data_IF_724933088569
#
_entry.id   IF_724933088569
#
_cell.length_a   1.000
_cell.length_b   1.000
_cell.length_c   1.000
_cell.angle_alpha   90.00
_cell.angle_beta   90.00
_cell.angle_gamma   90.00
#
_symmetry.space_group_name_H-M   'P 1'
#
loop_
_entity.id
_entity.type
_entity.pdbx_description
1 polymer ?
#
# COMPACT_ATOMS: atom_id res chain seq x y z
N UNK A 1 -19.89 19.31 22.37
CA UNK A 1 -18.12 19.09 22.61
C UNK A 1 -18.16 18.43 21.48
N UNK A 2 -17.08 17.85 20.29
CA UNK A 2 -17.41 17.12 19.86
C UNK A 2 -17.11 15.69 20.09
N UNK A 3 -17.96 14.24 19.89
CA UNK A 3 -18.30 12.97 20.20
C UNK A 3 -16.52 12.58 19.95
N UNK A 4 -15.68 12.91 18.85
CA UNK A 4 -14.00 12.27 18.60
C UNK A 4 -13.08 13.64 18.69
N UNK A 5 -12.53 13.27 19.12
CA UNK A 5 -11.05 14.10 18.94
C UNK A 5 -10.42 13.45 18.09
N UNK A 6 -9.69 13.65 16.80
CA UNK A 6 -8.76 13.11 16.33
C UNK A 6 -7.58 13.39 15.97
N UNK A 7 -6.54 13.15 16.25
CA UNK A 7 -5.04 13.82 16.22
C UNK A 7 -4.28 12.89 15.57
N UNK A 8 -3.15 13.28 14.85
CA UNK A 8 -1.88 12.31 14.11
C UNK A 8 -0.59 12.45 15.27
N UNK A 9 -0.73 11.13 15.68
CA UNK A 9 0.26 10.19 16.68
C UNK A 9 2.03 10.74 15.95
N UNK A 10 1.71 10.52 14.57
CA UNK A 10 3.07 9.98 13.77
C UNK A 10 2.34 9.53 12.27
N UNK A 11 3.85 9.57 11.26
CA UNK A 11 3.12 8.67 10.05
C UNK A 11 2.89 7.86 9.92
N UNK A 12 2.05 6.89 11.30
CA UNK A 12 1.77 5.44 11.20
C UNK A 12 0.30 5.60 11.96
N UNK A 13 0.45 6.17 12.78
CA UNK A 13 -1.30 6.21 13.68
C UNK A 13 -2.08 7.43 13.93
N UNK A 14 -3.19 7.55 14.09
CA UNK A 14 -3.80 8.37 14.66
C UNK A 14 -4.29 8.01 15.84
N UNK A 15 -4.15 9.14 16.75
CA UNK A 15 -4.72 9.04 17.94
C UNK A 15 -6.12 9.41 18.00
N UNK A 16 -6.98 9.10 18.34
CA UNK A 16 -8.79 8.79 18.47
C UNK A 16 -8.50 9.18 20.15
N UNK A 17 -9.69 10.22 20.70
CA UNK A 17 -9.97 10.67 21.89
C UNK A 17 -11.68 10.85 21.55
N UNK A 18 -12.34 9.68 22.95
CA UNK A 18 -13.93 9.26 22.66
C UNK A 18 -14.28 8.95 24.19
N UNK A 19 -15.04 8.96 23.99
CA UNK A 19 -15.85 8.54 25.14
C UNK A 19 -15.72 6.73 25.42
N UNK A 20 -15.77 6.12 26.51
CA UNK A 20 -15.82 4.66 26.12
C UNK A 20 -16.32 3.83 25.40
N UNK A 21 -18.02 4.08 25.24
CA UNK A 21 -18.71 3.34 24.47
C UNK A 21 -18.31 3.37 22.87
N UNK A 22 -17.67 4.78 22.59
CA UNK A 22 -17.15 4.68 21.47
C UNK A 22 -16.24 4.34 20.42
N UNK A 23 -15.49 3.77 21.63
CA UNK A 23 -14.08 3.02 21.22
C UNK A 23 -14.69 1.75 21.48
N UNK A 24 -15.92 1.25 21.92
CA UNK A 24 -16.08 -0.43 21.38
C UNK A 24 -16.74 -0.46 20.15
N UNK A 25 -17.30 0.49 19.66
CA UNK A 25 -18.49 0.77 18.62
C UNK A 25 -17.04 0.56 17.28
N UNK A 26 -15.76 1.87 17.45
CA UNK A 26 -14.76 1.49 16.33
C UNK A 26 -14.16 0.45 16.50
N UNK A 27 -14.05 0.02 17.98
CA UNK A 27 -13.34 -1.71 17.90
C UNK A 27 -14.13 -2.86 17.47
N UNK A 28 -15.69 -2.60 17.27
CA UNK A 28 -16.60 -3.60 16.18
C UNK A 28 -16.09 -3.25 14.68
N UNK A 29 -16.51 -1.95 14.71
CA UNK A 29 -16.39 -1.68 13.05
C UNK A 29 -14.96 -2.24 12.70
N UNK A 30 -13.85 -1.74 13.40
CA UNK A 30 -12.28 -2.53 12.58
C UNK A 30 -11.83 -3.50 13.03
N UNK A 31 -12.73 -4.42 13.71
CA UNK A 31 -12.15 -5.77 14.02
C UNK A 31 -12.75 -6.75 13.32
N UNK A 32 -11.93 -7.53 12.24
CA UNK A 32 -12.62 -8.53 11.35
C UNK A 32 -12.05 -9.75 11.84
N UNK A 33 -12.41 -10.82 11.35
CA UNK A 33 -12.60 -12.03 11.71
C UNK A 33 -12.23 -12.97 10.11
N UNK A 34 -10.81 -13.73 10.60
CA UNK A 34 -10.08 -14.37 9.88
C UNK A 34 -10.55 -15.35 9.68
N UNK A 35 -10.81 -15.48 7.99
CA UNK A 35 -12.35 -16.91 7.56
C UNK A 35 -11.29 -18.13 7.57
N UNK A 36 -9.91 -18.67 7.58
CA UNK A 36 -9.16 -19.54 7.57
C UNK A 36 -8.44 -19.54 9.28
N UNK A 37 -8.89 -18.54 10.13
CA UNK A 37 -8.27 -18.33 11.27
C UNK A 37 -8.24 -20.05 12.32
N UNK A 38 -9.64 -20.72 11.73
CA UNK A 38 -9.59 -21.89 12.72
C UNK A 38 -9.13 -22.94 12.29
N UNK A 39 -7.95 -23.21 11.16
CA UNK A 39 -6.90 -24.29 11.10
C UNK A 39 -5.70 -23.35 10.91
N UNK A 40 -5.44 -22.32 11.76
CA UNK A 40 -3.86 -21.78 12.10
C UNK A 40 -3.75 -22.45 13.27
N UNK A 41 -2.61 -22.77 13.75
CA UNK A 41 -1.86 -23.35 15.03
C UNK A 41 -2.16 -22.34 16.43
N UNK A 42 -1.69 -21.20 16.29
CA UNK A 42 -2.30 -20.50 16.86
C UNK A 42 -3.82 -20.19 17.35
N UNK A 43 -4.66 -20.22 16.41
CA UNK A 43 -6.13 -20.22 17.05
C UNK A 43 -6.29 -21.49 17.79
N UNK A 44 -5.62 -22.87 17.14
CA UNK A 44 -6.11 -24.20 18.38
C UNK A 44 -5.48 -24.41 19.38
N UNK A 45 -4.18 -23.51 19.62
CA UNK A 45 -4.06 -23.22 20.81
C UNK A 45 -4.00 -22.29 21.63
N UNK A 46 -5.63 -21.65 21.39
CA UNK A 46 -6.15 -20.75 21.88
C UNK A 46 -5.20 -19.78 22.44
N UNK A 47 -3.85 -19.40 21.67
CA UNK A 47 -3.19 -18.24 21.69
C UNK A 47 -3.47 -16.96 21.45
N UNK A 48 -4.65 -16.91 20.32
CA UNK A 48 -4.86 -15.95 19.17
C UNK A 48 -6.59 -16.51 19.15
N UNK A 49 -7.45 -15.53 18.94
CA UNK A 49 -8.41 -15.36 18.80
C UNK A 49 -9.43 -15.42 17.54
N UNK A 50 -8.42 -15.22 16.41
CA UNK A 50 -8.63 -15.54 14.90
C UNK A 50 -9.18 -14.18 14.14
N UNK A 51 -9.00 -13.21 15.10
CA UNK A 51 -9.48 -11.58 15.20
C UNK A 51 -8.50 -10.36 14.65
N UNK A 52 -8.50 -9.62 13.67
CA UNK A 52 -7.39 -8.65 13.46
C UNK A 52 -7.99 -7.23 13.81
N UNK A 53 -7.56 -6.68 14.38
CA UNK A 53 -7.77 -5.27 15.39
C UNK A 53 -7.21 -4.22 14.53
N UNK A 54 -7.52 -3.40 13.82
CA UNK A 54 -6.91 -2.15 13.63
C UNK A 54 -7.15 -0.98 14.18
N UNK A 55 -8.15 -0.73 15.20
CA UNK A 55 -8.37 0.18 16.34
C UNK A 55 -7.98 -0.55 17.58
N UNK A 56 -7.22 0.16 18.05
CA UNK A 56 -6.85 -0.50 19.64
C UNK A 56 -7.64 0.58 20.73
N UNK A 57 -8.33 -0.36 21.36
CA UNK A 57 -8.75 0.04 22.71
C UNK A 57 -8.27 0.75 23.88
N UNK A 58 -6.66 -0.01 24.01
CA UNK A 58 -6.27 0.71 25.30
C UNK A 58 -5.28 2.00 24.87
N UNK A 59 -5.15 2.52 23.56
CA UNK A 59 -4.64 3.54 23.96
C UNK A 59 -5.12 4.63 22.32
N UNK A 60 -6.16 4.07 22.22
CA UNK A 60 -6.95 4.71 20.78
C UNK A 60 -5.99 5.19 19.36
N UNK A 61 -5.35 4.03 19.67
CA UNK A 61 -4.51 3.94 17.92
C UNK A 61 -5.21 3.30 16.85
N UNK A 62 -5.03 4.07 15.59
CA UNK A 62 -5.58 3.23 14.60
C UNK A 62 -4.53 3.93 13.18
N UNK A 63 -4.94 3.31 12.41
CA UNK A 63 -3.70 3.77 11.08
C UNK A 63 -4.10 4.72 10.29
N UNK A 64 -3.03 5.78 9.75
CA UNK A 64 -3.49 7.10 9.44
C UNK A 64 -4.23 7.08 8.17
N UNK A 65 -4.10 5.92 7.67
CA UNK A 65 -4.81 5.90 5.87
C UNK A 65 -5.96 5.28 6.51
N UNK A 66 -6.54 4.85 7.37
CA UNK A 66 -7.99 4.52 7.89
C UNK A 66 -9.03 6.08 8.06
N UNK A 67 -8.54 7.31 7.79
CA UNK A 67 -9.50 8.16 8.25
C UNK A 67 -10.59 8.38 7.96
N UNK A 68 -10.48 8.50 6.64
CA UNK A 68 -11.79 8.35 5.63
C UNK A 68 -13.04 7.72 6.07
N UNK A 69 -12.22 6.61 6.78
CA UNK A 69 -13.57 5.43 7.31
C UNK A 69 -13.53 5.64 8.65
N UNK A 70 -13.01 6.48 9.13
CA UNK A 70 -13.25 6.89 10.76
C UNK A 70 -14.84 8.12 10.59
N UNK A 71 -14.09 9.11 9.74
CA UNK A 71 -15.14 9.88 9.20
C UNK A 71 -16.39 9.14 8.42
N UNK A 72 -16.43 8.11 8.00
CA UNK A 72 -17.78 7.65 8.00
C UNK A 72 -18.11 6.90 8.45
N UNK A 73 -17.85 6.73 9.53
CA UNK A 73 -17.83 5.76 10.64
C UNK A 73 -18.84 7.00 11.83
N UNK A 74 -18.12 8.14 12.01
CA UNK A 74 -19.23 9.14 12.09
C UNK A 74 -20.23 9.68 11.69
N UNK A 75 -19.96 9.73 9.90
CA UNK A 75 -21.36 10.05 9.55
C UNK A 75 -22.65 8.92 9.87
N UNK A 76 -22.03 7.63 10.10
CA UNK A 76 -23.09 6.67 9.91
C UNK A 76 -23.85 6.43 11.60
N UNK A 77 -23.33 6.76 12.27
CA UNK A 77 -23.51 7.04 13.47
C UNK A 77 -24.16 8.00 14.23
N UNK A 78 -24.23 9.17 13.54
CA UNK A 78 -24.46 10.78 14.19
C UNK A 78 -23.20 11.15 14.89
N UNK A 79 -22.71 10.80 14.54
CA UNK A 79 -21.49 11.21 16.17
C UNK A 79 -21.08 12.83 15.30
N UNK A 80 -20.67 13.28 16.23
CA UNK A 80 -19.28 14.90 15.49
C UNK A 80 -18.27 14.47 16.16
N UNK A 81 -17.44 15.21 14.82
CA UNK A 81 -15.95 14.91 15.35
C UNK A 81 -14.77 16.40 14.79
N UNK A 82 -13.57 16.56 15.51
CA UNK A 82 -12.68 17.36 14.89
C UNK A 82 -11.95 17.12 14.83
N UNK A 83 -10.68 17.46 13.70
CA UNK A 83 -9.16 17.55 13.55
C UNK A 83 -8.83 18.35 14.65
N UNK A 84 -7.58 17.45 15.29
CA UNK A 84 -6.60 18.38 16.04
C UNK A 84 -5.75 18.53 15.26
N UNK A 85 -4.70 19.11 15.69
CA UNK A 85 -3.32 19.50 14.77
C UNK A 85 -2.41 19.29 16.02
N UNK A 86 -1.59 18.00 15.56
CA UNK A 86 0.05 17.80 16.27
C UNK A 86 1.07 18.59 16.49
N UNK A 87 1.66 19.43 17.08
CA UNK A 87 2.54 19.73 17.38
C UNK A 87 3.64 19.46 16.10
N UNK A 88 4.09 18.12 15.87
CA UNK A 88 5.01 17.40 15.16
C UNK A 88 4.68 16.99 14.13
N UNK A 89 3.27 16.64 14.19
CA UNK A 89 2.74 15.82 12.62
C UNK A 89 1.89 16.44 11.72
N UNK A 90 1.39 17.72 12.06
CA UNK A 90 0.57 18.74 11.81
C UNK A 90 -1.01 17.98 11.71
N UNK A 91 -1.99 18.33 10.54
CA UNK A 91 -3.56 17.64 10.89
C UNK A 91 -3.35 16.10 10.31
N UNK A 92 -4.04 15.70 10.64
CA UNK A 92 -4.71 14.25 10.28
C UNK A 92 -4.49 14.02 8.91
N UNK A 93 -4.43 14.95 7.85
CA UNK A 93 -4.99 14.95 6.51
C UNK A 93 -4.20 15.92 6.03
N UNK A 94 -3.52 16.14 4.81
CA UNK A 94 -2.92 16.80 3.63
C UNK A 94 -3.15 16.75 2.37
N UNK A 95 -3.64 17.70 1.96
CA UNK A 95 -3.83 18.04 0.58
C UNK A 95 -2.68 18.85 0.18
N UNK A 96 -1.47 18.40 -1.15
CA UNK A 96 -0.82 19.77 -1.76
C UNK A 96 -1.68 19.95 -2.88
N UNK A 97 -2.20 21.85 -2.88
CA UNK A 97 -3.02 22.37 -3.86
C UNK A 97 -2.36 22.67 -4.90
N UNK A 98 -0.76 23.08 -4.48
CA UNK A 98 0.04 23.17 -5.27
C UNK A 98 0.35 22.45 -6.33
N UNK A 99 -0.28 21.34 -6.51
CA UNK A 99 0.29 20.32 -7.57
C UNK A 99 -1.01 19.90 -8.21
N UNK A 100 -0.60 20.91 -9.99
CA UNK A 100 -1.55 20.39 -10.63
C UNK A 100 -1.57 19.58 -11.86
N UNK A 101 -2.21 18.86 -12.55
CA UNK A 101 -2.59 17.91 -13.58
C UNK A 101 -1.55 18.03 -14.64
N UNK A 102 -1.53 19.46 -15.29
CA UNK A 102 -0.99 19.71 -15.84
C UNK A 102 0.54 19.72 -15.48
N UNK A 103 0.56 20.17 -14.40
CA UNK A 103 1.88 20.10 -14.04
C UNK A 103 2.97 19.16 -14.22
N UNK A 104 1.69 18.46 -13.71
CA UNK A 104 2.54 16.61 -13.04
C UNK A 104 2.95 16.17 -14.76
N UNK A 105 2.00 16.29 -16.04
CA UNK A 105 2.04 16.16 -16.93
C UNK A 105 3.40 16.34 -17.47
N UNK A 106 3.99 17.70 -17.55
CA UNK A 106 4.88 18.39 -18.24
C UNK A 106 6.11 17.54 -17.43
N UNK A 107 6.17 17.21 -15.94
CA UNK A 107 7.25 16.76 -15.20
C UNK A 107 7.43 15.32 -16.23
N UNK A 108 6.84 15.16 -15.88
CA UNK A 108 6.54 13.00 -16.30
C UNK A 108 7.00 13.29 -18.14
N UNK A 109 6.90 14.30 -18.68
CA UNK A 109 7.58 14.16 -20.23
C UNK A 109 8.37 14.82 -20.13
N UNK A 110 8.91 15.65 -19.10
CA UNK A 110 10.54 15.97 -19.07
C UNK A 110 11.44 15.01 -18.48
N UNK A 111 10.56 14.20 -17.65
CA UNK A 111 11.82 13.06 -17.11
C UNK A 111 12.08 11.36 -17.56
N UNK A 112 10.85 11.10 -18.39
CA UNK A 112 11.03 10.32 -19.04
C UNK A 112 10.92 10.18 -20.51
N UNK A 113 11.71 9.14 -21.08
CA UNK A 113 12.02 9.09 -22.74
C UNK A 113 10.83 8.52 -23.64
N UNK A 114 9.56 7.73 -22.65
CA UNK A 114 8.86 7.09 -23.05
C UNK A 114 7.72 8.16 -22.44
N UNK A 115 7.00 8.69 -23.67
CA UNK A 115 5.59 9.30 -23.66
C UNK A 115 4.56 8.69 -22.14
N UNK A 116 3.90 9.65 -21.35
CA UNK A 116 3.61 8.75 -20.20
C UNK A 116 2.17 8.59 -20.84
N UNK A 117 0.78 7.73 -20.59
CA UNK A 117 -0.41 7.96 -20.82
C UNK A 117 -1.06 8.82 -20.05
N UNK A 118 -2.36 9.18 -19.91
CA UNK A 118 -3.07 10.08 -19.28
C UNK A 118 -3.51 9.34 -18.21
N UNK A 119 -3.86 7.84 -18.33
CA UNK A 119 -4.02 7.31 -16.94
C UNK A 119 -2.61 7.40 -15.76
N UNK A 120 -1.76 7.17 -16.40
CA UNK A 120 -0.32 6.85 -15.43
C UNK A 120 0.08 8.55 -14.82
N UNK A 121 -0.45 9.70 -15.80
CA UNK A 121 -0.52 11.07 -15.15
C UNK A 121 -1.05 11.68 -13.83
N UNK A 122 -2.82 10.94 -14.26
CA UNK A 122 -4.07 10.93 -13.46
C UNK A 122 -3.51 10.22 -11.89
N UNK A 123 -2.69 9.30 -12.09
CA UNK A 123 -2.68 8.21 -10.84
C UNK A 123 -1.36 8.84 -10.11
N UNK A 124 -0.03 9.51 -11.30
CA UNK A 124 1.00 9.56 -10.20
C UNK A 124 0.72 11.48 -9.19
N UNK A 125 -0.57 12.16 -10.24
CA UNK A 125 -1.30 13.47 -9.89
C UNK A 125 -1.98 13.02 -8.45
N UNK A 126 -2.38 12.39 -8.31
CA UNK A 126 -3.20 11.80 -7.20
C UNK A 126 -2.47 11.60 -6.20
N UNK A 127 -1.31 10.78 -6.51
CA UNK A 127 -0.28 10.15 -5.57
C UNK A 127 0.64 11.48 -4.80
N UNK A 128 0.89 12.41 -5.74
CA UNK A 128 1.63 13.62 -5.14
C UNK A 128 0.69 14.33 -4.57
N UNK A 129 -0.72 14.43 -5.04
CA UNK A 129 -1.29 15.55 -4.16
C UNK A 129 -1.92 15.25 -2.99
N UNK A 130 -1.76 14.03 -2.72
CA UNK A 130 -2.43 13.28 -1.27
C UNK A 130 -1.52 13.08 -0.45
N UNK A 131 0.01 12.64 -0.55
CA UNK A 131 1.13 11.77 -0.24
C UNK A 131 0.78 11.06 0.32
N UNK A 132 -0.01 10.26 0.15
CA UNK A 132 -0.31 9.01 0.72
C UNK A 132 -2.00 7.97 -0.18
N UNK A 133 -1.44 6.88 -0.93
CA UNK A 133 -2.03 6.20 -1.98
C UNK A 133 -1.87 4.56 -2.13
N UNK A 134 -2.99 3.77 -1.76
CA UNK A 134 -2.98 2.51 -2.29
C UNK A 134 -3.02 2.56 -3.96
N UNK A 135 -2.30 2.35 -4.97
CA UNK A 135 -2.84 2.77 -6.32
C UNK A 135 -2.60 1.44 -6.60
N UNK A 136 -4.25 1.07 -7.27
CA UNK A 136 -4.35 -0.14 -8.06
C UNK A 136 -4.34 0.03 -9.42
N UNK A 137 -3.53 -0.75 -9.88
CA UNK A 137 -2.91 -0.86 -11.53
C UNK A 137 -3.10 -2.60 -11.45
N UNK A 138 -3.09 -2.48 -12.92
CA UNK A 138 -3.38 -3.89 -13.32
C UNK A 138 -2.08 -3.94 -14.17
N UNK A 139 -1.67 -5.70 -14.22
CA UNK A 139 -0.18 -5.93 -14.52
C UNK A 139 0.09 -5.14 -16.07
N UNK A 140 0.84 -5.04 -16.28
CA UNK A 140 1.23 -4.38 -18.26
C UNK A 140 0.65 -2.68 -18.44
N UNK A 141 -0.15 -2.04 -17.25
CA UNK A 141 -0.43 -0.85 -17.13
C UNK A 141 1.11 0.12 -16.73
N UNK A 142 2.14 -0.30 -16.78
CA UNK A 142 3.37 0.61 -16.29
C UNK A 142 3.41 0.92 -14.98
N UNK A 143 3.10 0.27 -14.18
CA UNK A 143 3.29 0.74 -12.81
C UNK A 143 4.82 1.32 -12.70
N UNK A 144 5.55 0.47 -13.12
CA UNK A 144 7.08 0.96 -12.92
C UNK A 144 7.44 2.36 -13.33
N UNK A 145 6.63 2.98 -14.50
CA UNK A 145 6.54 3.93 -14.72
C UNK A 145 6.24 5.52 -14.05
N UNK A 146 4.50 4.54 -13.26
CA UNK A 146 4.45 5.80 -12.24
C UNK A 146 5.30 6.04 -10.68
N UNK A 147 6.10 4.66 -10.78
CA UNK A 147 6.81 4.60 -8.92
C UNK A 147 8.22 5.52 -9.57
N UNK A 148 8.85 5.15 -11.05
CA UNK A 148 9.53 6.32 -11.09
C UNK A 148 9.72 7.59 -10.99
N UNK A 149 8.06 7.61 -11.53
CA UNK A 149 7.88 9.33 -11.79
C UNK A 149 8.01 9.91 -10.17
N UNK A 150 7.67 9.17 -9.06
CA UNK A 150 6.91 9.33 -8.01
C UNK A 150 8.51 9.56 -7.13
N UNK A 151 9.01 8.50 -7.37
CA UNK A 151 10.99 8.16 -6.84
C UNK A 151 11.29 10.01 -7.21
N UNK A 152 11.50 9.94 -8.73
CA UNK A 152 12.25 11.32 -9.53
C UNK A 152 11.99 12.27 -8.94
N UNK A 153 10.71 13.05 -8.50
CA UNK A 153 10.09 13.85 -7.48
C UNK A 153 10.20 14.44 -6.54
N UNK A 154 10.59 12.63 -5.90
CA UNK A 154 11.33 13.10 -4.21
C UNK A 154 12.43 13.57 -4.21
N UNK A 155 13.61 12.42 -5.33
CA UNK A 155 14.74 13.09 -5.27
C UNK A 155 15.20 14.09 -5.70
N UNK A 156 14.71 14.73 -6.45
CA UNK A 156 14.43 16.19 -6.92
C UNK A 156 14.71 17.62 -5.54
N UNK A 157 13.36 16.73 -4.56
CA UNK A 157 13.22 17.41 -3.40
C UNK A 157 14.23 17.18 -2.21
N UNK A 158 15.44 15.94 -2.72
CA UNK A 158 16.16 15.44 -1.36
C UNK A 158 15.88 14.49 -0.28
N UNK A 159 14.33 13.99 -0.71
CA UNK A 159 14.42 12.79 -0.01
C UNK A 159 14.63 11.61 -0.30
N UNK A 160 14.90 10.91 1.06
CA UNK A 160 15.37 9.98 0.92
C UNK A 160 14.14 8.38 1.13
N UNK A 161 14.22 7.58 0.09
CA UNK A 161 13.68 6.81 -0.24
C UNK A 161 13.62 5.13 -0.16
N UNK A 162 12.52 4.71 0.51
CA UNK A 162 12.79 3.04 0.43
C UNK A 162 11.62 2.44 -0.13
N UNK A 163 12.22 1.68 -1.29
CA UNK A 163 11.48 0.94 -2.32
C UNK A 163 10.96 -0.56 -1.59
N UNK A 164 9.99 -1.05 -1.53
CA UNK A 164 10.02 -2.41 -0.93
C UNK A 164 9.21 -3.27 -1.91
N UNK A 165 9.82 -4.47 -2.40
CA UNK A 165 9.67 -5.66 -3.27
C UNK A 165 9.25 -6.60 -3.12
N UNK A 166 8.91 -7.97 -3.31
CA UNK A 166 8.26 -8.91 -3.32
C UNK A 166 9.68 -10.49 -3.21
N UNK A 167 10.22 -9.50 -4.10
CA UNK A 167 11.38 -10.76 -4.90
C UNK A 167 12.74 -10.01 -5.40
N UNK A 168 14.03 -10.65 -5.32
CA UNK A 168 14.90 -10.09 -5.88
C UNK A 168 15.11 -9.83 -7.56
N UNK A 169 14.26 -10.97 -8.03
CA UNK A 169 13.81 -10.53 -9.21
C UNK A 169 13.16 -9.12 -9.64
N UNK A 170 12.26 -8.84 -9.01
CA UNK A 170 11.83 -7.27 -8.88
C UNK A 170 12.65 -6.36 -8.68
N UNK A 171 13.66 -6.84 -7.75
CA UNK A 171 14.78 -5.16 -7.42
C UNK A 171 15.18 -4.81 -8.77
N UNK A 172 15.87 -6.24 -8.94
CA UNK A 172 16.97 -5.61 -10.07
C UNK A 172 15.77 -5.58 -11.23
N UNK A 173 14.64 -5.91 -11.64
CA UNK A 173 13.75 -5.54 -13.05
C UNK A 173 13.16 -3.81 -12.76
N UNK A 174 12.96 -3.44 -11.23
CA UNK A 174 12.81 -2.11 -11.01
C UNK A 174 14.13 -1.28 -11.57
N UNK A 175 15.54 -1.42 -11.07
CA UNK A 175 16.96 -1.00 -10.99
C UNK A 175 16.91 -0.87 -12.64
N UNK A 176 16.67 -1.65 -13.25
CA UNK A 176 16.82 -1.63 -14.76
C UNK A 176 15.85 -0.78 -15.84
N UNK A 177 14.60 -0.77 -15.23
CA UNK A 177 13.18 -0.01 -15.38
C UNK A 177 13.96 1.69 -15.35
N UNK A 178 14.55 1.34 -14.47
CA UNK A 178 14.76 3.05 -14.04
C UNK A 178 15.88 3.59 -15.07
N UNK A 179 16.58 2.62 -15.25
CA UNK A 179 17.74 2.82 -16.28
C UNK A 179 17.44 3.39 -17.41
N UNK A 180 16.51 2.31 -18.05
CA UNK A 180 15.99 2.07 -19.08
C UNK A 180 15.39 3.43 -19.58
N UNK A 181 14.53 3.69 -18.66
CA UNK A 181 13.39 5.27 -18.80
C UNK A 181 14.56 6.60 -19.03
N UNK A 182 15.60 6.56 -18.81
CA UNK A 182 16.81 7.22 -18.57
C UNK A 182 17.38 8.33 -17.74
N UNK A 183 17.64 7.60 -16.42
CA UNK A 183 17.88 7.93 -14.69
C UNK A 183 19.45 7.02 -15.33
N UNK A 184 20.26 7.99 -14.27
CA UNK A 184 21.27 7.69 -14.08
C UNK A 184 21.47 6.72 -12.39
N UNK A 185 21.15 5.57 -12.60
CA UNK A 185 20.51 4.86 -11.31
C UNK A 185 21.50 4.64 -10.47
N UNK A 186 23.05 4.56 -10.95
CA UNK A 186 24.14 4.32 -10.26
C UNK A 186 24.75 5.39 -9.04
N UNK A 187 24.49 6.76 -9.49
CA UNK A 187 24.35 7.66 -8.23
C UNK A 187 23.19 7.71 -7.77
N UNK A 188 22.65 7.07 -7.91
CA UNK A 188 20.86 7.49 -6.50
C UNK A 188 20.88 6.45 -6.32
N UNK A 189 20.53 5.15 -6.58
CA UNK A 189 19.97 3.56 -6.27
C UNK A 189 20.72 3.14 -5.90
N UNK A 190 20.62 2.18 -4.78
CA UNK A 190 21.28 1.20 -4.29
C UNK A 190 20.16 0.50 -4.02
N UNK A 191 20.55 -1.14 -4.04
CA UNK A 191 19.93 -2.25 -4.41
C UNK A 191 20.15 -2.92 -3.01
N UNK A 192 19.26 -3.54 -1.90
CA UNK A 192 19.80 -4.34 -1.08
C UNK A 192 18.84 -5.87 -1.09
N UNK A 193 19.60 -7.01 -1.41
CA UNK A 193 18.68 -8.16 -1.23
C UNK A 193 20.44 -8.80 -0.47
N UNK A 194 19.69 -10.76 -0.35
CA UNK A 194 20.89 -11.44 0.36
C UNK A 194 21.99 -11.36 -0.51
N UNK A 195 23.31 -11.14 0.00
CA UNK A 195 24.31 -11.09 -0.53
C UNK A 195 24.73 -9.73 -0.47
N UNK A 196 24.06 -8.63 -1.00
CA UNK A 196 24.29 -6.87 -0.86
C UNK A 196 24.94 -6.33 0.23
N UNK A 197 25.49 -5.42 -0.03
CA UNK A 197 25.81 -4.47 1.34
C UNK A 197 24.39 -3.86 2.11
N UNK A 198 24.47 -4.14 3.23
CA UNK A 198 23.06 -3.17 3.81
C UNK A 198 23.35 -1.63 3.95
N UNK A 199 24.49 -0.87 3.99
CA UNK A 199 24.62 0.38 4.64
C UNK A 199 25.23 1.03 3.18
N UNK A 200 24.62 2.16 2.90
CA UNK A 200 24.62 2.88 1.94
C UNK A 200 24.20 4.42 2.01
N UNK A 201 24.64 5.69 1.67
CA UNK A 201 24.19 6.70 1.47
C UNK A 201 23.37 7.21 0.62
N UNK A 202 23.54 6.21 -0.20
CA UNK A 202 22.36 6.47 -1.24
C UNK A 202 20.75 6.75 -1.08
N UNK A 203 20.22 7.61 -1.58
CA UNK A 203 19.33 8.35 -1.53
C UNK A 203 17.68 7.52 -1.84
N UNK A 204 18.00 6.65 -2.66
CA UNK A 204 17.14 5.28 -3.02
C UNK A 204 17.39 4.24 -2.76
N UNK A 205 16.71 3.39 -1.69
CA UNK A 205 17.04 2.10 -1.50
C UNK A 205 15.82 1.20 -1.99
N UNK A 206 16.42 0.32 -3.05
CA UNK A 206 15.58 -0.97 -3.31
C UNK A 206 15.80 -1.92 -2.65
N UNK A 207 14.57 -2.63 -1.87
CA UNK A 207 15.14 -3.86 -1.21
C UNK A 207 13.50 -4.72 -1.82
N UNK A 208 14.21 -6.00 -0.93
CA UNK A 208 13.13 -7.34 -0.22
C UNK A 208 12.73 -6.83 0.94
N UNK A 209 11.38 -6.78 1.38
CA UNK A 209 10.88 -6.94 2.95
C UNK A 209 11.54 -7.76 3.38
N UNK A 210 12.43 -9.27 3.21
CA UNK A 210 12.94 -10.45 3.61
C UNK A 210 13.98 -9.69 4.37
N UNK A 211 14.96 -8.69 3.69
CA UNK A 211 16.28 -8.20 4.07
C UNK A 211 15.67 -7.07 4.97
N UNK A 212 15.17 -6.21 5.03
CA UNK A 212 14.72 -5.36 6.12
C UNK A 212 14.11 -5.88 7.25
N UNK A 213 13.31 -6.77 7.48
CA UNK A 213 11.60 -6.55 8.21
C UNK A 213 12.65 -6.39 9.58
N UNK A 214 13.54 -7.21 10.13
CA UNK A 214 14.16 -7.54 11.30
C UNK A 214 14.85 -6.19 11.76
N UNK A 215 15.66 -5.44 10.71
CA UNK A 215 16.04 -4.57 11.10
C UNK A 215 15.91 -3.03 12.41
N UNK A 216 16.37 -2.49 13.11
CA UNK A 216 15.55 -2.29 13.90
C UNK A 216 15.13 -0.76 13.48
N UNK A 217 14.51 0.02 14.41
CA UNK A 217 14.15 1.13 13.93
C UNK A 217 14.43 2.27 13.57
N UNK A 218 15.37 2.69 14.14
CA UNK A 218 17.09 3.62 13.51
C UNK A 218 16.93 3.53 12.37
N UNK A 219 16.62 2.55 11.92
CA UNK A 219 17.68 2.10 10.20
C UNK A 219 16.61 3.21 9.32
N UNK A 220 15.00 2.39 9.97
CA UNK A 220 14.16 3.95 9.04
C UNK A 220 13.55 4.61 9.09
N UNK A 221 14.54 5.53 10.17
CA UNK A 221 14.49 6.81 10.20
C UNK A 221 14.85 8.30 9.34
N UNK A 222 16.08 7.25 8.31
CA UNK A 222 16.58 8.50 7.89
C UNK A 222 15.13 8.28 6.17
N UNK A 223 14.07 7.50 6.40
CA UNK A 223 13.10 7.84 5.19
C UNK A 223 12.29 8.49 5.19
N UNK A 224 11.72 9.15 4.15
CA UNK A 224 10.54 10.24 4.41
C UNK A 224 9.32 9.75 3.25
N UNK A 225 10.10 8.83 2.55
CA UNK A 225 9.13 8.41 1.37
C UNK A 225 9.46 6.47 1.63
N UNK A 226 8.38 6.31 1.21
CA UNK A 226 7.85 4.64 1.10
C UNK A 226 7.22 3.81 -0.20
N UNK A 227 7.63 3.49 -0.62
CA UNK A 227 6.63 2.81 -2.02
C UNK A 227 6.69 1.49 -1.67
N UNK A 228 5.82 0.67 -1.59
CA UNK A 228 5.20 -0.53 -1.84
C UNK A 228 5.13 -1.33 -3.05
N UNK A 229 5.89 -1.88 -3.81
CA UNK A 229 5.35 -2.08 -5.40
C UNK A 229 4.74 -4.18 -4.84
N UNK A 230 3.43 -4.16 -5.86
CA UNK A 230 2.70 -5.66 -5.34
C UNK A 230 2.46 -5.76 -4.07
N UNK A 231 2.28 -5.05 -3.92
CA UNK A 231 1.81 -4.33 -1.97
C UNK A 231 0.87 -5.66 -1.38
N UNK A 232 -0.29 -6.59 -2.25
CA UNK A 232 -0.76 -7.78 -1.94
C UNK A 232 -0.23 -8.83 -1.30
N UNK A 233 1.38 -9.21 -2.32
CA UNK A 233 2.29 -10.11 -1.95
C UNK A 233 2.82 -10.48 -0.22
N UNK A 234 2.46 -9.12 0.23
CA UNK A 234 3.25 -8.91 1.25
C UNK A 234 2.75 -9.69 2.19
N UNK A 235 3.73 -10.60 3.43
CA UNK A 235 2.68 -11.40 4.43
C UNK A 235 2.56 -9.83 5.41
N UNK A 236 1.02 -10.29 5.76
CA UNK A 236 1.00 -9.03 6.56
C UNK A 236 1.91 -8.38 7.74
N UNK A 237 2.13 -9.37 8.53
CA UNK A 237 3.33 -9.58 9.87
C UNK A 237 4.21 -8.70 9.08
N UNK A 238 5.19 -9.08 8.30
CA UNK A 238 6.21 -8.04 8.06
C UNK A 238 5.65 -7.08 7.42
N UNK A 239 4.79 -6.63 6.49
CA UNK A 239 4.77 -5.04 5.89
C UNK A 239 4.20 -4.32 7.56
N UNK A 240 3.47 -4.99 8.29
CA UNK A 240 3.04 -4.56 9.37
C UNK A 240 4.27 -3.79 10.22
N UNK A 241 4.93 -4.71 10.27
CA UNK A 241 6.33 -4.29 10.89
C UNK A 241 7.15 -3.32 10.29
N UNK A 242 7.49 -3.36 9.28
CA UNK A 242 8.14 -2.29 8.70
C UNK A 242 7.65 -1.14 8.31
N UNK A 243 6.08 -1.00 8.19
CA UNK A 243 5.69 0.29 8.11
C UNK A 243 5.13 0.90 9.22
N UNK A 244 5.61 0.30 10.78
CA UNK A 244 5.15 0.20 11.80
C UNK A 244 6.62 1.02 12.45
N UNK A 245 7.70 0.58 11.90
CA UNK A 245 9.01 1.54 12.04
C UNK A 245 9.48 2.51 11.27
N UNK A 246 8.14 3.09 10.44
CA UNK A 246 8.45 4.25 9.71
C UNK A 246 7.99 5.45 9.94
N UNK A 247 8.04 5.82 11.22
CA UNK A 247 7.06 6.79 12.21
C UNK A 247 7.11 7.98 11.33
N UNK A 248 7.80 8.54 10.55
CA UNK A 248 8.13 9.97 9.90
C UNK A 248 7.97 9.93 8.81
N UNK A 249 7.76 8.25 7.83
CA UNK A 249 7.87 8.74 6.46
C UNK A 249 6.40 9.58 6.07
N UNK A 250 6.62 10.60 5.94
CA UNK A 250 5.29 11.46 5.37
C UNK A 250 4.77 10.83 4.41
N UNK A 251 5.03 9.80 3.24
CA UNK A 251 4.88 10.19 1.66
C UNK A 251 5.25 8.55 1.34
N UNK A 252 3.60 8.28 1.46
CA UNK A 252 3.60 6.45 1.83
C UNK A 252 2.66 6.50 0.08
N UNK A 253 3.56 5.39 -0.54
CA UNK A 253 2.40 4.71 -1.83
C UNK A 253 2.93 3.57 -1.56
N UNK A 254 1.45 2.71 -2.02
CA UNK A 254 1.34 1.43 -1.99
C UNK A 254 1.02 1.40 -3.45
N UNK A 255 1.53 0.27 -4.28
CA UNK A 255 1.16 -0.55 -5.84
C UNK A 255 0.59 -1.72 -5.81
N UNK A 256 -0.35 -2.09 -6.58
CA UNK A 256 -0.89 -3.33 -6.70
C UNK A 256 -1.89 -3.75 -7.89
N UNK A 257 -1.41 -4.81 -8.10
CA UNK A 257 -2.27 -5.15 -9.27
C UNK A 257 -4.06 -5.31 -9.29
N UNK A 258 -4.51 -6.21 -7.60
CA UNK A 258 -5.40 -6.21 -7.40
C UNK A 258 -5.30 -6.14 -6.07
N UNK A 259 -7.02 -5.76 -5.89
CA UNK A 259 -7.34 -5.66 -3.69
C UNK A 259 -7.93 -7.46 -3.50
N UNK A 260 -7.96 -8.39 -4.60
CA UNK A 260 -8.68 -9.82 -4.47
C UNK A 260 -7.84 -10.36 -2.85
N UNK A 261 -8.74 -9.97 -2.04
CA UNK A 261 -8.60 -10.80 -0.80
C UNK A 261 -9.53 -10.26 0.18
N UNK A 262 -9.06 -11.16 1.63
CA UNK A 262 -10.32 -10.81 2.27
C UNK A 262 -10.55 -8.85 2.90
N UNK A 263 -11.50 -8.32 3.19
CA UNK A 263 -12.08 -7.21 3.74
C UNK A 263 -10.92 -6.55 4.37
N UNK A 264 -10.20 -7.59 5.37
CA UNK A 264 -9.65 -7.08 6.55
C UNK A 264 -7.99 -7.08 5.71
N UNK A 265 -7.46 -7.68 4.60
CA UNK A 265 -5.95 -7.35 4.16
C UNK A 265 -6.45 -6.37 3.30
N UNK A 266 -7.51 -5.76 2.71
CA UNK A 266 -7.98 -4.42 2.57
C UNK A 266 -7.23 -3.27 2.87
N UNK A 267 -7.81 -3.16 4.19
CA UNK A 267 -8.10 -2.05 5.08
C UNK A 267 -6.79 -1.81 6.14
N UNK A 268 -5.90 -3.33 6.36
CA UNK A 268 -4.83 -3.32 6.33
C UNK A 268 -3.75 -2.31 5.35
N UNK A 269 -3.92 -2.74 4.26
CA UNK A 269 -2.91 -1.94 3.07
C UNK A 269 -3.46 -0.63 3.12
N UNK A 270 -4.87 -0.03 2.98
CA UNK A 270 -5.19 1.04 2.96
C UNK A 270 -4.49 2.01 4.24
N UNK A 271 -4.64 1.42 5.29
CA UNK A 271 -4.42 1.61 6.90
C UNK A 271 -2.87 2.43 6.69
N UNK A 272 -2.14 1.76 5.92
CA UNK A 272 -0.44 1.37 5.99
C UNK A 272 -0.38 2.12 5.00
N UNK A 273 -0.70 2.47 3.80
CA UNK A 273 -0.34 3.42 2.64
C UNK A 273 -1.62 4.40 2.24
N UNK A 274 -2.43 4.22 2.36
CA UNK A 274 -3.60 5.88 2.33
C UNK A 274 -4.61 5.21 1.33
N UNK A 275 -5.83 6.20 1.46
CA UNK A 275 -7.31 5.23 0.44
C UNK A 275 -6.46 4.99 -0.76
N UNK A 276 -7.23 3.57 -1.53
CA UNK A 276 -7.35 3.22 -2.55
C UNK A 276 -7.81 3.93 -3.45
N UNK A 277 -6.81 4.11 -4.45
CA UNK A 277 -7.50 4.91 -5.80
C UNK A 277 -7.23 3.89 -6.59
N UNK A 278 -8.22 3.41 -7.43
CA UNK A 278 -8.34 2.59 -8.76
C UNK A 278 -7.98 3.56 -10.19
N UNK A 279 -6.83 3.17 -10.84
CA UNK A 279 -5.78 4.13 -12.10
C UNK A 279 -6.45 3.67 -13.44
N UNK A 280 -6.72 2.35 -13.58
CA UNK A 280 -7.38 1.96 -14.77
C UNK A 280 -8.02 0.52 -14.60
N UNK A 281 -9.16 -0.02 -15.29
CA UNK A 281 -9.73 -1.54 -15.58
C UNK A 281 -8.47 -2.20 -16.29
N UNK A 282 -8.45 -3.38 -16.39
CA UNK A 282 -7.66 -4.43 -17.45
C UNK A 282 -8.60 -4.12 -18.61
N UNK A 283 -10.14 -4.53 -18.71
CA UNK A 283 -10.71 -4.09 -19.47
C UNK A 283 -10.88 -2.53 -20.49
N UNK A 284 -10.44 -2.13 -19.89
CA UNK A 284 -10.21 -0.29 -20.62
C UNK A 284 -8.88 -0.13 -21.21
N UNK A 285 -7.71 -1.38 -20.61
CA UNK A 285 -6.42 -1.43 -20.99
C UNK A 285 -6.57 -2.53 -22.60
N UNK A 286 -7.38 -3.78 -22.69
CA UNK A 286 -7.58 -4.03 -24.11
C UNK A 286 -8.53 -3.58 -24.37
N UNK A 287 -9.36 -2.80 -24.17
CA UNK A 287 -10.13 -1.97 -25.60
C UNK A 287 -9.38 -0.85 -25.97
N UNK A 288 -8.45 0.03 -25.50
CA UNK A 288 -7.42 0.75 -25.82
C UNK A 288 -6.07 0.38 -26.77
N UNK A 289 -6.23 -1.23 -26.93
CA UNK A 289 -5.20 -1.91 -27.28
C UNK A 289 -3.53 -2.04 -26.70
N UNK A 290 -3.83 -1.69 -25.31
CA UNK A 290 -2.50 -1.93 -24.46
C UNK A 290 -2.10 -3.47 -23.80
N UNK A 291 -3.02 -3.92 -24.10
CA UNK A 291 -3.27 -5.39 -23.62
C UNK A 291 -3.64 -6.19 -24.70
N UNK A 292 -3.11 -7.65 -25.10
CA UNK A 292 -3.99 -8.45 -25.66
C UNK A 292 -5.54 -9.16 -25.06
N UNK A 293 -6.31 -9.23 -26.14
CA UNK A 293 -7.16 -9.33 -25.84
C UNK A 293 -7.32 -10.37 -24.86
N UNK A 294 -7.98 -11.47 -24.18
CA UNK A 294 -8.03 -12.66 -23.86
C UNK A 294 -9.47 -13.38 -24.04
N UNK A 295 -9.67 -14.27 -24.98
CA UNK A 295 -11.13 -15.01 -24.95
C UNK A 295 -11.05 -16.41 -24.37
N UNK A 296 -12.12 -16.16 -22.93
CA UNK A 296 -12.25 -17.61 -22.67
C UNK A 296 -13.09 -18.50 -22.97
N UNK A 297 -12.23 -19.54 -23.47
CA UNK A 297 -13.39 -21.19 -24.20
C UNK A 297 -13.55 -21.84 -22.88
N UNK A 298 -14.93 -22.24 -22.21
CA UNK A 298 -15.46 -22.72 -21.13
C UNK A 298 -15.66 -24.37 -21.99
N UNK A 299 -14.84 -25.40 -21.68
CA UNK A 299 -15.35 -26.56 -22.25
C UNK A 299 -16.23 -27.59 -20.70
N UNK A 300 -17.25 -27.18 -21.27
CA UNK A 300 -18.25 -28.36 -20.05
C UNK A 300 -18.05 -29.69 -20.95
N UNK A 301 -17.04 -30.45 -20.15
CA UNK A 301 -17.08 -32.05 -20.41
C UNK A 301 -18.46 -32.40 -19.12
N UNK A 302 -19.24 -33.02 -19.81
CA UNK A 302 -20.46 -33.96 -18.86
C UNK A 302 -20.50 -35.33 -18.80
N UNK A 303 -19.97 -35.80 -17.72
CA UNK A 303 -19.51 -37.37 -17.87
C UNK A 303 -21.31 -37.78 -17.42
N UNK A 304 -21.37 -38.86 -18.07
CA UNK A 304 -22.35 -39.47 -17.78
C UNK A 304 -22.36 -40.20 -16.05
N UNK A 305 -23.46 -40.26 -15.42
CA UNK A 305 -23.48 -40.88 -13.64
C UNK A 305 -23.24 -41.76 -13.86
N UNK A 306 -21.83 -42.19 -14.02
CA UNK A 306 -21.04 -43.46 -13.49
C UNK A 306 -20.87 -43.39 -12.22
N UNK A 307 -21.16 -44.67 -11.15
CA UNK A 307 -20.85 -44.89 -10.69
C UNK A 307 -19.68 -45.33 -9.87
N UNK A 308 -18.51 -44.64 -9.35
CA UNK A 308 -16.88 -45.57 -9.22
C UNK A 308 -17.23 -46.14 -8.06
N UNK A 309 -17.01 -47.56 -7.67
CA UNK A 309 -16.53 -48.12 -6.47
C UNK A 309 -15.51 -48.10 -6.03
N UNK A 310 -15.00 -47.50 -6.18
CA UNK A 310 -13.30 -46.93 -5.89
C UNK A 310 -12.70 -45.64 -6.24
N UNK A 311 -11.89 -45.01 -5.35
CA UNK A 311 -11.29 -43.27 -6.19
C UNK A 311 -10.41 -44.03 -6.72
N UNK A 312 -9.79 -45.12 -6.86
CA UNK A 312 -8.92 -45.54 -7.72
C UNK A 312 -9.60 -45.76 -9.62
N UNK A 313 -10.68 -46.02 -9.28
CA UNK A 313 -11.73 -46.25 -10.66
C UNK A 313 -11.99 -44.80 -11.39
N UNK A 314 -11.67 -43.68 -10.42
CA UNK A 314 -12.14 -42.15 -11.22
C UNK A 314 -11.36 -41.93 -11.89
N UNK A 315 -9.73 -42.06 -11.30
CA UNK A 315 -8.46 -41.78 -12.16
C UNK A 315 -8.10 -42.82 -13.40
#
# INVERSE_FOLDING_TARGET
MSNLIISKKNEVYLHVDAEPHVYYELADQFTFELPDAKFMPQYKSKYWDGKIRLFNTQNGNIYVGLLDRIVQFCKDHEYTYEFQESEYYGLPFEVNDFISKEGVKDYMFSICKHSPREYQIEGVYDALRHNRKLLISPTASGKSLMIYSIVRYYVGRKQSILIVVPTTSLVEQMYKDFADYGWDVGSYCHKIYAGKERETDSQVIITTWQSIYKLPRKYFDRFSVVIGDEAHQFKSKSLVSIMGKLGDAKYRFGFTGTLSGSQTHKWVLEGLFGPSYKIIKTNELMKKGHVASLDINVLLLKHPPIRFETFEDEV
#
